data_IF_070030010052
#
_entry.id   IF_070030010052
#
_cell.length_a   1.000
_cell.length_b   1.000
_cell.length_c   1.000
_cell.angle_alpha   90.00
_cell.angle_beta   90.00
_cell.angle_gamma   90.00
#
_symmetry.space_group_name_H-M   'P 1'
#
loop_
_entity.id
_entity.type
_entity.pdbx_description
1 polymer ?
#
# COMPACT_ATOMS: atom_id res chain seq x y z
N UNK A 1 -61.13 17.12 11.11
CA UNK A 1 -60.19 16.25 10.49
C UNK A 1 -58.31 16.91 9.85
N UNK A 2 -58.05 17.41 10.71
CA UNK A 2 -57.27 18.49 10.97
C UNK A 2 -55.66 17.72 11.70
N UNK A 3 -56.12 16.85 12.69
CA UNK A 3 -55.47 16.44 13.80
C UNK A 3 -54.61 15.02 13.48
N UNK A 4 -55.63 14.16 12.80
CA UNK A 4 -55.36 12.84 12.05
C UNK A 4 -53.85 13.03 10.79
N UNK A 5 -54.28 14.23 10.36
CA UNK A 5 -53.53 14.28 9.08
C UNK A 5 -51.84 14.97 9.45
N UNK A 6 -52.13 15.37 11.12
CA UNK A 6 -50.42 15.83 11.55
C UNK A 6 -50.18 14.68 12.24
N UNK A 7 -50.67 13.78 12.64
CA UNK A 7 -49.62 12.63 13.15
C UNK A 7 -49.28 11.53 12.16
N UNK A 8 -50.16 11.82 10.70
CA UNK A 8 -49.64 10.69 9.80
C UNK A 8 -48.23 11.46 9.10
N UNK A 9 -48.28 13.19 8.95
CA UNK A 9 -47.31 13.32 8.55
C UNK A 9 -45.89 13.08 9.86
N UNK A 10 -45.85 13.29 10.95
CA UNK A 10 -44.91 12.95 11.55
C UNK A 10 -44.34 11.35 11.88
N UNK A 11 -45.04 10.56 11.44
CA UNK A 11 -45.04 8.68 11.31
C UNK A 11 -43.78 8.42 10.11
N UNK A 12 -44.27 9.39 9.01
CA UNK A 12 -43.25 9.30 8.09
C UNK A 12 -41.94 9.68 8.22
N UNK A 13 -41.59 10.84 9.04
CA UNK A 13 -40.69 10.96 9.38
C UNK A 13 -39.00 10.17 9.78
N UNK A 14 -40.04 9.64 10.70
CA UNK A 14 -39.08 8.65 11.75
C UNK A 14 -38.29 7.28 10.88
N UNK A 15 -38.89 6.87 9.37
CA UNK A 15 -38.04 5.74 8.67
C UNK A 15 -37.02 6.29 8.00
N UNK A 16 -36.19 7.88 8.09
CA UNK A 16 -35.43 8.09 6.91
C UNK A 16 -34.03 7.84 8.14
N UNK A 17 -33.99 7.19 9.06
CA UNK A 17 -32.98 7.19 9.71
C UNK A 17 -32.39 5.88 10.04
N UNK A 18 -31.44 5.61 8.88
CA UNK A 18 -30.52 4.67 8.62
C UNK A 18 -29.76 4.17 7.27
N UNK A 19 -29.04 5.83 7.16
CA UNK A 19 -28.43 5.64 5.86
C UNK A 19 -26.86 5.68 6.40
N UNK A 20 -25.88 4.87 6.15
CA UNK A 20 -24.68 4.32 6.00
C UNK A 20 -24.07 5.73 5.75
N UNK A 21 -23.43 6.32 7.07
CA UNK A 21 -22.92 7.91 7.06
C UNK A 21 -20.99 7.53 6.07
N UNK A 22 -20.99 6.55 5.44
CA UNK A 22 -19.94 6.51 4.38
C UNK A 22 -20.02 6.59 3.26
N UNK A 23 -18.53 6.94 2.74
CA UNK A 23 -18.58 6.89 1.04
C UNK A 23 -18.94 5.39 0.48
N UNK A 24 -19.40 5.14 -0.46
CA UNK A 24 -19.30 3.35 -0.75
C UNK A 24 -18.16 3.18 -1.04
N UNK A 25 -17.89 1.62 -0.86
CA UNK A 25 -16.73 0.81 -1.15
C UNK A 25 -16.59 0.84 -2.71
N UNK A 26 -14.93 1.28 -2.37
CA UNK A 26 -14.39 1.34 -3.82
C UNK A 26 -14.03 -0.17 -4.65
N UNK A 27 -14.81 -0.23 -5.95
CA UNK A 27 -14.40 -1.28 -6.28
C UNK A 27 -13.49 -1.82 -7.40
N UNK A 28 -12.24 -2.93 -7.02
CA UNK A 28 -10.82 -2.98 -8.18
C UNK A 28 -11.53 -2.56 -9.14
N UNK A 29 -12.35 -2.96 -10.08
CA UNK A 29 -12.81 -3.00 -11.43
C UNK A 29 -13.08 -1.70 -11.89
N UNK A 30 -13.18 -0.75 -11.20
CA UNK A 30 -13.50 0.66 -11.50
C UNK A 30 -12.11 1.27 -11.78
N UNK A 31 -11.13 0.66 -11.06
CA UNK A 31 -9.85 1.44 -11.27
C UNK A 31 -9.21 0.72 -12.80
N UNK A 32 -9.59 -0.46 -12.88
CA UNK A 32 -9.04 -0.94 -14.03
C UNK A 32 -9.62 -0.74 -15.38
N UNK A 33 -11.08 -0.18 -15.50
CA UNK A 33 -11.55 0.36 -16.56
C UNK A 33 -11.75 2.14 -16.86
N UNK A 34 -11.06 2.74 -15.95
CA UNK A 34 -10.76 4.19 -15.59
C UNK A 34 -9.27 4.24 -16.00
N UNK A 35 -8.65 3.10 -17.04
CA UNK A 35 -7.15 3.36 -17.52
C UNK A 35 -6.09 3.97 -16.59
N UNK A 36 -6.06 3.53 -15.53
CA UNK A 36 -5.31 4.02 -14.49
C UNK A 36 -4.41 2.48 -14.13
N UNK A 37 -4.12 1.38 -14.90
CA UNK A 37 -3.50 0.55 -14.94
C UNK A 37 -1.96 0.99 -15.02
N UNK A 38 -1.61 2.44 -15.24
CA UNK A 38 -0.36 2.83 -15.75
C UNK A 38 0.25 3.12 -14.07
N UNK A 39 -0.21 3.50 -13.15
CA UNK A 39 0.26 3.89 -11.76
C UNK A 39 0.37 2.77 -10.96
N UNK A 40 0.57 1.50 -11.01
CA UNK A 40 1.17 0.71 -9.91
C UNK A 40 2.98 0.83 -9.84
N UNK A 41 3.61 1.78 -10.56
CA UNK A 41 5.21 1.57 -10.48
C UNK A 41 5.32 2.34 -8.67
N UNK A 42 5.65 0.88 -8.17
CA UNK A 42 6.35 0.99 -7.18
C UNK A 42 7.13 2.40 -6.61
N UNK A 43 6.95 2.85 -5.67
CA UNK A 43 7.41 3.90 -5.21
C UNK A 43 8.16 3.22 -3.42
N UNK A 44 9.86 3.63 -4.16
CA UNK A 44 10.58 3.04 -2.19
C UNK A 44 10.19 3.89 -1.43
N UNK A 45 10.34 3.78 -0.38
CA UNK A 45 10.27 4.21 0.91
C UNK A 45 10.91 3.50 2.10
N UNK A 46 10.63 4.09 3.61
CA UNK A 46 11.65 3.57 4.97
C UNK A 46 10.96 2.06 5.02
N UNK A 47 12.52 1.44 5.22
CA UNK A 47 12.35 -0.16 5.59
C UNK A 47 12.32 -0.90 4.07
N UNK A 48 12.22 -0.26 2.65
CA UNK A 48 12.86 -1.30 1.68
C UNK A 48 14.28 -1.83 1.26
N UNK A 49 14.70 -2.44 1.50
CA UNK A 49 15.93 -3.00 1.29
C UNK A 49 16.43 -2.84 -0.46
N UNK A 50 17.19 -2.41 -0.89
CA UNK A 50 17.86 -2.36 -2.49
C UNK A 50 19.07 -2.93 -2.21
N UNK A 51 19.23 -3.73 -3.45
CA UNK A 51 20.53 -4.44 -4.02
C UNK A 51 21.46 -3.21 -5.08
N UNK A 52 22.27 -2.68 -5.11
CA UNK A 52 22.93 -1.77 -5.97
C UNK A 52 24.13 -2.57 -6.32
N UNK A 53 24.12 -2.68 -7.75
CA UNK A 53 25.73 -3.10 -8.42
C UNK A 53 26.26 -2.16 -9.25
N UNK A 54 27.56 -1.66 -9.20
CA UNK A 54 28.15 -0.71 -9.65
C UNK A 54 29.19 -1.87 -10.67
N UNK A 55 29.19 -1.45 -12.20
CA UNK A 55 29.79 -2.44 -13.13
C UNK A 55 31.02 -1.85 -12.82
N UNK A 56 31.92 -2.82 -12.83
CA UNK A 56 33.68 -3.28 -12.08
C UNK A 56 33.97 -2.28 -11.21
N UNK A 57 32.72 -1.88 -10.20
CA UNK A 57 33.51 -1.25 -8.87
C UNK A 57 32.33 -2.35 -7.89
N UNK A 58 32.75 -3.08 -7.36
CA UNK A 58 31.71 -4.02 -6.51
C UNK A 58 32.19 -3.71 -5.52
N UNK A 59 33.09 -2.98 -5.10
CA UNK A 59 33.14 -2.06 -3.30
C UNK A 59 32.35 -0.96 -3.24
N UNK A 60 31.52 -1.03 -4.25
CA UNK A 60 30.58 0.55 -4.13
C UNK A 60 29.46 -0.08 -4.29
N UNK A 61 28.86 -1.86 -4.59
CA UNK A 61 27.85 -2.14 -4.55
C UNK A 61 27.30 -2.87 -3.71
N UNK A 62 26.29 -3.44 -3.08
CA UNK A 62 25.98 -4.37 -1.97
C UNK A 62 24.53 -3.83 -1.51
N UNK A 63 23.72 -4.45 -0.22
CA UNK A 63 22.67 -4.44 0.01
C UNK A 63 22.31 -3.03 1.00
N UNK A 64 21.52 -1.93 0.62
CA UNK A 64 21.44 -0.68 1.52
C UNK A 64 19.39 -0.78 2.02
N UNK A 65 19.50 -0.27 2.70
CA UNK A 65 18.75 -0.23 3.99
C UNK A 65 18.12 1.20 2.90
N UNK A 66 16.83 1.97 2.96
CA UNK A 66 15.93 2.85 3.01
C UNK A 66 15.64 3.74 4.58
N UNK A 67 16.36 4.37 4.92
CA UNK A 67 16.16 4.65 6.62
C UNK A 67 14.74 5.41 6.69
N UNK A 68 14.47 5.86 8.01
CA UNK A 68 13.48 6.21 8.20
C UNK A 68 13.71 8.10 7.45
N UNK A 69 14.35 8.82 7.14
CA UNK A 69 14.22 9.77 6.84
C UNK A 69 13.74 9.62 5.19
N UNK A 70 14.21 8.37 4.67
CA UNK A 70 13.52 8.20 3.25
C UNK A 70 15.03 8.27 2.61
N UNK A 71 16.13 8.42 3.16
CA UNK A 71 17.62 8.56 2.49
C UNK A 71 18.34 6.77 2.42
N UNK A 72 19.14 6.77 1.24
CA UNK A 72 19.93 5.66 1.06
C UNK A 72 21.61 5.95 1.68
N UNK A 73 22.23 5.57 2.42
CA UNK A 73 23.43 5.72 2.45
C UNK A 73 24.40 4.83 1.35
N UNK A 74 25.10 5.64 0.79
CA UNK A 74 26.16 5.11 -1.17
C UNK A 74 27.37 5.36 -0.46
N UNK A 75 28.57 4.07 -0.39
CA UNK A 75 29.80 4.70 -0.68
C UNK A 75 30.28 5.95 -1.59
N UNK A 76 30.96 6.75 -0.81
CA UNK A 76 31.33 7.77 -2.17
C UNK A 76 30.80 8.69 -2.02
N UNK A 77 29.21 8.65 -2.41
CA UNK A 77 27.94 9.65 -2.64
C UNK A 77 27.34 10.35 -1.10
N UNK A 78 27.69 9.43 -0.39
CA UNK A 78 26.48 9.52 0.80
C UNK A 78 25.59 9.70 1.26
N UNK A 79 24.14 10.46 1.35
CA UNK A 79 23.26 10.21 1.94
C UNK A 79 21.96 10.81 0.21
N UNK A 80 21.46 9.60 -0.48
CA UNK A 80 20.91 9.63 -1.56
C UNK A 80 19.03 10.11 -1.29
N UNK A 81 18.72 10.88 -1.53
CA UNK A 81 17.28 11.10 -1.22
C UNK A 81 16.31 9.91 -2.30
N UNK A 82 15.91 8.80 -1.54
CA UNK A 82 14.85 7.29 -2.39
C UNK A 82 13.52 7.21 -1.74
N UNK A 83 13.03 8.02 -1.41
CA UNK A 83 11.47 7.64 -0.56
C UNK A 83 10.83 8.77 -1.77
N UNK A 84 9.57 8.01 -2.06
CA UNK A 84 8.78 8.51 -2.90
C UNK A 84 9.53 8.69 -4.79
N UNK A 85 10.36 7.96 -4.58
CA UNK A 85 11.08 7.54 -6.52
C UNK A 85 10.75 6.59 -7.05
N UNK A 86 11.08 6.19 -7.90
CA UNK A 86 11.57 4.40 -8.61
C UNK A 86 12.19 4.51 -8.47
N UNK A 87 12.65 2.66 -8.37
CA UNK A 87 13.72 2.37 -8.45
C UNK A 87 14.80 2.50 -9.87
N UNK A 88 14.03 2.88 -10.75
CA UNK A 88 14.67 3.80 -12.28
C UNK A 88 15.25 5.49 -12.08
N UNK A 89 14.27 5.95 -10.88
CA UNK A 89 14.83 7.34 -11.22
C UNK A 89 16.55 7.07 -9.71
N UNK A 90 16.13 6.33 -9.37
CA UNK A 90 17.48 6.23 -8.33
C UNK A 90 18.24 5.47 -8.58
N UNK A 91 18.56 4.77 -9.81
CA UNK A 91 19.56 4.04 -10.13
C UNK A 91 20.05 5.60 -11.09
N UNK A 92 19.33 6.47 -11.82
CA UNK A 92 19.64 7.56 -12.44
C UNK A 92 20.50 8.30 -11.38
N UNK A 93 19.85 9.17 -10.21
CA UNK A 93 20.38 9.71 -9.82
C UNK A 93 21.72 8.93 -8.70
N UNK A 94 21.90 8.38 -8.44
CA UNK A 94 23.16 7.59 -7.82
C UNK A 94 23.65 7.68 -8.97
N UNK A 95 24.04 6.71 -10.23
CA UNK A 95 24.49 7.33 -11.61
C UNK A 95 25.56 8.47 -12.09
N UNK A 96 24.39 9.70 -11.52
CA UNK A 96 24.80 11.22 -12.19
C UNK A 96 25.42 11.59 -11.07
N UNK A 97 25.69 11.16 -9.87
CA UNK A 97 26.02 11.79 -8.98
C UNK A 97 27.56 10.58 -8.66
N UNK A 98 27.81 9.79 -9.05
CA UNK A 98 29.05 8.69 -8.88
C UNK A 98 29.91 9.07 -10.17
N UNK A 99 29.14 9.91 -11.08
CA UNK A 99 29.87 10.33 -12.68
C UNK A 99 30.50 11.51 -12.51
N UNK A 100 29.82 12.80 -11.02
CA UNK A 100 30.73 13.84 -10.79
C UNK A 100 31.56 13.70 -10.06
N UNK A 101 32.79 13.30 -10.56
CA UNK A 101 33.95 13.51 -9.62
C UNK A 101 34.29 12.17 -9.32
N UNK A 102 33.71 10.98 -9.23
CA UNK A 102 34.48 9.80 -8.56
C UNK A 102 34.47 8.88 -10.00
N UNK A 103 33.68 8.36 -10.81
CA UNK A 103 33.84 7.23 -11.66
C UNK A 103 33.65 8.23 -13.28
N UNK A 104 34.38 7.61 -14.10
CA UNK A 104 34.14 7.41 -15.60
C UNK A 104 32.98 6.67 -15.93
N UNK A 105 32.05 7.43 -16.76
CA UNK A 105 30.88 6.75 -17.31
C UNK A 105 30.41 5.44 -15.93
N UNK A 106 29.97 5.94 -15.19
CA UNK A 106 29.29 4.47 -14.34
C UNK A 106 28.40 3.82 -14.85
N UNK A 107 27.73 2.40 -14.58
CA UNK A 107 27.13 1.58 -14.74
C UNK A 107 26.19 1.04 -13.97
N UNK A 108 25.11 1.44 -13.17
CA UNK A 108 24.39 1.60 -12.25
C UNK A 108 23.59 0.56 -12.71
N UNK A 109 23.01 -0.61 -11.61
CA UNK A 109 22.24 -1.62 -11.89
C UNK A 109 21.23 -1.46 -10.13
N UNK A 110 19.90 -1.41 -10.29
CA UNK A 110 19.44 -1.56 -8.86
C UNK A 110 18.13 -2.75 -8.97
N UNK A 111 17.96 -3.19 -7.59
CA UNK A 111 17.18 -3.85 -7.61
C UNK A 111 16.22 -3.63 -6.15
N UNK A 112 14.66 -3.93 -6.39
CA UNK A 112 14.50 -4.01 -4.92
C UNK A 112 14.10 -5.51 -4.44
N UNK A 113 15.44 -5.69 -3.28
CA UNK A 113 15.44 -7.15 -2.78
C UNK A 113 14.73 -7.68 -1.65
N UNK A 114 14.08 -6.54 -1.10
CA UNK A 114 13.09 -7.05 0.26
C UNK A 114 12.11 -5.49 0.40
N UNK A 115 10.85 -5.97 0.03
CA UNK A 115 10.32 -4.79 0.60
C UNK A 115 9.60 -4.41 1.76
N UNK A 116 9.36 -3.35 2.14
CA UNK A 116 8.61 -3.18 3.47
C UNK A 116 7.36 -4.11 4.00
N UNK A 117 6.98 -4.96 5.05
CA UNK A 117 5.99 -5.21 5.05
C UNK A 117 4.66 -4.73 5.04
N UNK A 118 3.68 -5.68 5.30
CA UNK A 118 2.35 -4.97 5.67
C UNK A 118 1.52 -5.42 6.68
N UNK A 119 0.61 -5.04 7.11
CA UNK A 119 0.36 -5.50 8.30
C UNK A 119 -1.31 -5.78 7.96
N UNK A 120 -1.52 -6.66 8.84
CA UNK A 120 -3.35 -7.48 8.69
C UNK A 120 -3.98 -7.75 10.06
N UNK A 121 -4.83 -6.74 10.27
CA UNK A 121 -5.46 -6.55 11.64
C UNK A 121 -7.41 -6.89 11.31
N UNK A 122 -7.72 -7.14 12.75
CA UNK A 122 -9.16 -7.35 13.02
C UNK A 122 -9.68 -9.07 12.67
N UNK A 123 -10.48 -9.53 12.14
CA UNK A 123 -11.48 -10.52 11.73
C UNK A 123 -10.59 -11.56 10.72
N UNK A 124 -9.64 -11.31 11.09
CA UNK A 124 -8.14 -12.95 10.60
C UNK A 124 -8.01 -13.95 11.64
N UNK A 125 -7.55 -14.83 11.60
CA UNK A 125 -6.99 -15.70 12.63
C UNK A 125 -5.55 -15.52 12.91
N UNK A 126 -4.37 -14.86 12.17
CA UNK A 126 -3.28 -14.07 13.03
C UNK A 126 -3.17 -13.12 12.25
N UNK A 127 -3.57 -12.01 13.24
CA UNK A 127 -3.40 -10.78 12.98
C UNK A 127 -1.84 -10.46 13.03
N UNK A 128 -1.11 -9.67 12.44
CA UNK A 128 0.35 -9.11 12.54
C UNK A 128 1.02 -8.21 11.40
N UNK A 129 1.90 -8.51 11.61
CA UNK A 129 2.92 -8.17 10.41
C UNK A 129 3.68 -9.51 9.13
N UNK A 130 4.03 -8.99 8.05
CA UNK A 130 3.72 -10.20 7.39
C UNK A 130 4.73 -9.22 6.21
N UNK A 131 5.86 -10.24 5.55
CA UNK A 131 6.59 -9.96 4.37
C UNK A 131 5.55 -9.79 3.31
N UNK A 132 5.99 -8.52 2.53
CA UNK A 132 5.68 -8.57 1.27
C UNK A 132 6.01 -9.04 0.19
N UNK A 133 5.41 -9.96 -0.81
CA UNK A 133 5.79 -10.53 -2.19
C UNK A 133 5.27 -10.14 -2.82
N UNK A 134 5.53 -9.60 -4.08
CA UNK A 134 5.29 -8.85 -5.37
C UNK A 134 3.59 -9.82 -5.94
N UNK A 135 3.11 -8.81 -5.93
CA UNK A 135 1.69 -9.53 -6.87
C UNK A 135 0.59 -9.69 -5.90
N UNK A 136 0.82 -9.49 -4.63
CA UNK A 136 0.05 -9.62 -3.61
C UNK A 136 -1.29 -9.67 -3.70
N UNK A 137 -2.41 -10.18 -3.48
CA UNK A 137 -4.19 -9.93 -3.23
C UNK A 137 -4.27 -9.50 -1.98
N UNK A 138 -5.52 -8.58 -1.29
CA UNK A 138 -6.04 -8.77 -0.40
C UNK A 138 -6.80 -10.27 0.15
N UNK A 139 -6.95 -11.08 -0.69
CA UNK A 139 -7.20 -12.40 -0.44
C UNK A 139 -6.03 -13.24 -0.36
N UNK A 140 -4.77 -13.43 -0.42
CA UNK A 140 -3.55 -13.98 -0.53
C UNK A 140 -3.20 -13.50 0.87
N UNK A 141 -3.30 -12.02 1.27
CA UNK A 141 -2.63 -11.60 2.54
C UNK A 141 -3.86 -11.75 3.53
N UNK A 142 -4.76 -12.17 2.98
CA UNK A 142 -5.79 -12.96 4.28
C UNK A 142 -5.59 -14.33 4.17
N UNK A 143 -5.24 -14.85 3.30
CA UNK A 143 -5.06 -16.40 3.45
C UNK A 143 -3.52 -16.45 4.37
N UNK A 144 -2.65 -15.68 3.97
CA UNK A 144 -1.24 -15.81 4.52
C UNK A 144 -1.93 -15.59 6.03
N UNK A 145 -2.25 -14.89 6.77
CA UNK A 145 -3.06 -14.24 8.07
C UNK A 145 -3.99 -15.61 8.72
N UNK A 146 -3.71 -16.69 7.81
CA UNK A 146 -4.55 -17.94 8.34
C UNK A 146 -6.10 -17.45 8.18
N UNK A 147 -6.40 -16.90 7.32
CA UNK A 147 -7.99 -16.64 6.72
C UNK A 147 -8.68 -16.07 7.58
N UNK A 148 -10.23 -16.22 7.70
CA UNK A 148 -10.92 -15.56 8.49
C UNK A 148 -11.39 -16.12 9.74
N UNK A 149 -11.96 -14.90 10.40
CA UNK A 149 -12.31 -15.45 11.98
C UNK A 149 -14.18 -15.99 11.29
N UNK A 150 -14.73 -16.77 12.44
CA UNK A 150 -15.84 -16.80 12.32
C UNK A 150 -17.06 -15.66 11.54
N UNK A 151 -16.47 -14.45 12.49
CA UNK A 151 -17.06 -13.41 12.52
C UNK A 151 -16.92 -12.26 11.32
N UNK A 152 -16.16 -12.72 10.53
CA UNK A 152 -15.60 -11.61 9.93
C UNK A 152 -16.57 -11.18 8.25
N UNK A 153 -16.36 -9.92 8.14
CA UNK A 153 -17.23 -9.46 6.89
C UNK A 153 -16.12 -9.57 5.68
N UNK A 154 -16.52 -10.73 4.60
CA UNK A 154 -16.03 -11.29 3.57
C UNK A 154 -16.52 -10.63 2.46
N UNK A 155 -16.80 -9.39 2.61
CA UNK A 155 -17.47 -9.02 1.30
C UNK A 155 -16.35 -7.42 0.75
N UNK A 156 -16.02 -6.92 1.66
CA UNK A 156 -15.54 -5.19 2.14
C UNK A 156 -13.92 -6.03 2.92
N UNK A 157 -12.96 -5.05 2.64
CA UNK A 157 -11.88 -4.68 3.70
C UNK A 157 -12.00 -3.17 3.67
N UNK A 158 -11.04 -2.99 5.11
CA UNK A 158 -10.80 -1.60 4.63
C UNK A 158 -8.92 -1.27 4.71
N UNK A 159 -8.73 -0.85 3.85
CA UNK A 159 -6.95 -0.58 3.75
C UNK A 159 -6.40 1.10 4.02
N UNK A 160 -5.86 0.90 4.80
CA UNK A 160 -5.05 2.07 4.68
C UNK A 160 -3.37 2.30 3.84
N UNK A 161 -3.51 2.68 2.93
CA UNK A 161 -2.47 3.14 1.89
C UNK A 161 -1.16 3.63 2.49
N UNK A 162 0.22 3.00 2.60
CA UNK A 162 1.32 3.86 2.91
C UNK A 162 1.47 5.34 2.69
N UNK A 163 1.05 6.28 3.84
CA UNK A 163 1.21 7.13 3.50
C UNK A 163 -0.24 8.08 3.83
N UNK A 164 -1.01 7.14 4.05
CA UNK A 164 -2.41 7.78 3.65
C UNK A 164 -3.06 8.14 5.34
N UNK A 165 -3.58 8.90 5.93
CA UNK A 165 -4.26 9.55 6.90
C UNK A 165 -5.42 8.45 7.28
N UNK A 166 -6.10 8.39 6.42
CA UNK A 166 -7.36 7.11 6.38
C UNK A 166 -7.70 6.11 6.23
N UNK A 167 -8.01 5.38 6.44
CA UNK A 167 -8.35 3.96 5.82
C UNK A 167 -9.62 3.83 4.87
N UNK A 168 -9.87 3.63 3.77
CA UNK A 168 -10.70 3.21 2.54
C UNK A 168 -11.51 2.26 2.71
N UNK A 169 -12.60 2.05 2.31
CA UNK A 169 -13.35 0.36 2.14
C UNK A 169 -13.25 0.03 0.97
N UNK A 170 -12.91 -0.90 0.11
CA UNK A 170 -12.76 -1.56 -0.78
C UNK A 170 -13.84 -2.80 -0.65
N UNK A 171 -14.48 -3.00 -1.92
CA UNK A 171 -14.80 -4.48 -2.21
C UNK A 171 -13.70 -5.37 -2.68
N UNK A 172 -14.17 -6.66 -1.78
CA UNK A 172 -12.98 -7.52 -1.90
C UNK A 172 -13.24 -8.33 -3.13
N UNK A 173 -12.63 -8.15 -3.82
CA UNK A 173 -12.34 -8.76 -5.35
C UNK A 173 -10.76 -9.59 -5.39
N UNK A 174 -10.58 -10.98 -6.09
CA UNK A 174 -9.72 -11.32 -6.44
C UNK A 174 -8.20 -10.78 -6.65
N UNK A 175 -8.51 -9.57 -7.20
CA UNK A 175 -7.93 -8.64 -8.08
C UNK A 175 -7.35 -7.67 -7.28
N UNK A 176 -7.49 -7.83 -5.82
CA UNK A 176 -7.44 -6.33 -4.80
C UNK A 176 -5.98 -6.69 -4.62
N UNK A 177 -5.33 -5.37 -5.44
CA UNK A 177 -3.86 -5.53 -5.03
C UNK A 177 -3.80 -4.71 -3.42
N UNK A 178 -2.79 -5.66 -2.72
CA UNK A 178 -2.20 -4.88 -1.66
C UNK A 178 -0.72 -4.12 -2.05
N UNK A 179 -0.18 -3.22 -1.52
CA UNK A 179 1.01 -2.61 -1.54
C UNK A 179 1.99 -2.67 -0.52
N UNK A 180 3.60 -2.71 -0.79
CA UNK A 180 4.07 -2.68 0.20
C UNK A 180 4.05 -1.40 1.67
N UNK A 181 3.79 -1.91 3.31
CA UNK A 181 3.54 -0.82 4.08
C UNK A 181 1.85 -0.91 4.16
N UNK A 182 0.98 -0.97 3.10
CA UNK A 182 -0.18 -1.11 3.64
C UNK A 182 -0.60 -2.15 4.98
N UNK A 183 -1.79 -0.82 5.12
CA UNK A 183 -2.32 -2.08 6.29
C UNK A 183 -3.84 -2.51 6.35
N UNK A 184 -4.10 -3.27 6.59
CA UNK A 184 -5.43 -4.00 5.71
C UNK A 184 -6.12 -4.44 7.62
N UNK A 185 -7.28 -4.29 7.50
CA UNK A 185 -8.44 -4.55 8.90
C UNK A 185 -9.67 -5.05 7.63
N UNK A 186 -9.63 -6.20 8.36
CA UNK A 186 -10.99 -6.75 8.46
C UNK A 186 -12.33 -6.69 9.58
N UNK A 187 -13.17 -6.11 9.08
CA UNK A 187 -14.49 -5.85 9.78
C UNK A 187 -15.21 -7.31 10.45
N UNK A 188 -15.69 -6.93 11.49
CA UNK A 188 -16.92 -7.58 11.94
C UNK A 188 -18.27 -7.89 10.55
N UNK A 189 -18.52 -8.87 10.47
CA UNK A 189 -19.86 -8.50 10.06
C UNK A 189 -21.48 -7.99 10.57
N UNK A 190 -22.22 -7.42 10.57
CA UNK A 190 -22.95 -6.83 10.93
C UNK A 190 -24.30 -7.86 10.25
N UNK A 191 -25.16 -8.12 11.81
CA UNK A 191 -26.25 -8.82 11.03
C UNK A 191 -27.47 -7.62 10.49
#
# INVERSE_FOLDING_TARGET
MGKVAALLLMAAIALAGCSRSGPPPISSGERYVAGQMTDMVYHLGAGDKIRVLVYNEPQLGGDFSVGADGEMSLPLIGNVPVAGKTIKQVSRDVQARLADGYLRDPRVSMEVQTYRPFFILGEVRAAGQYPYLSGLTAMNAIATAQGYTPRAARRTVRIRRFGDQYEQEYVLTPDLRILPGDTIRLTERFF
#
